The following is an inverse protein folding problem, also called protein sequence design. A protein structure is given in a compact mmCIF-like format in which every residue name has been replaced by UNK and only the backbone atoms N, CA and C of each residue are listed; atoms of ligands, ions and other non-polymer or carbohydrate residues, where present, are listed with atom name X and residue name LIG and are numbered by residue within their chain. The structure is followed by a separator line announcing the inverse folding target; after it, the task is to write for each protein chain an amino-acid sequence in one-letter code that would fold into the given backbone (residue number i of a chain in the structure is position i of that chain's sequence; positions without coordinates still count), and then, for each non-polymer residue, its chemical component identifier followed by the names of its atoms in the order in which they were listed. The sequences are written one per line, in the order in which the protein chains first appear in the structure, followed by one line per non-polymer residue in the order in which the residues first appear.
data_IF_012255739859
#
_entry.id   IF_012255739859
#
_cell.length_a   1.000
_cell.length_b   1.000
_cell.length_c   1.000
_cell.angle_alpha   90.00
_cell.angle_beta   90.00
_cell.angle_gamma   90.00
#
_symmetry.space_group_name_H-M   'P 1'
#
loop_
_entity.id
_entity.type
_entity.pdbx_description
1 polymer ?
#
# COMPACT_ATOMS: atom_id res chain seq x y z
N UNK A 1 12.95 9.50 -0.08
CA UNK A 1 13.02 8.02 -0.29
C UNK A 1 12.63 7.50 -2.09
N UNK A 2 13.57 7.07 -2.40
CA UNK A 2 12.93 6.15 -3.57
C UNK A 2 12.93 4.73 -3.25
N UNK A 3 12.06 4.37 -3.27
CA UNK A 3 11.44 3.11 -2.84
C UNK A 3 11.98 2.26 -4.12
N UNK A 4 12.38 1.98 -5.03
CA UNK A 4 12.91 1.70 -6.36
C UNK A 4 14.92 1.28 -5.70
N UNK A 5 15.46 2.25 -4.73
CA UNK A 5 16.24 1.97 -4.36
C UNK A 5 16.61 1.48 -3.02
N UNK A 6 17.00 -0.02 -3.63
CA UNK A 6 16.80 -0.68 -1.91
C UNK A 6 17.79 0.25 -0.47
N UNK A 7 18.73 0.43 -1.26
CA UNK A 7 19.90 1.59 -0.65
C UNK A 7 18.80 2.85 0.49
N UNK A 8 18.14 3.66 -0.21
CA UNK A 8 17.51 4.33 0.45
C UNK A 8 16.75 4.16 1.23
N UNK A 9 15.64 3.04 1.23
CA UNK A 9 14.41 2.28 2.32
C UNK A 9 15.72 1.86 3.12
N UNK A 10 16.66 0.94 3.01
CA UNK A 10 17.41 0.48 4.66
C UNK A 10 17.87 2.09 4.92
N UNK A 11 18.15 2.63 4.52
CA UNK A 11 18.76 4.03 5.12
C UNK A 11 17.52 4.46 5.88
N UNK A 12 16.29 4.80 4.99
CA UNK A 12 15.42 5.07 5.74
C UNK A 12 14.92 4.47 6.90
N UNK A 13 14.56 3.43 7.25
CA UNK A 13 14.90 2.35 8.35
C UNK A 13 15.57 2.47 9.20
N UNK A 14 17.00 2.59 9.11
CA UNK A 14 17.91 3.17 9.67
C UNK A 14 17.93 4.57 10.44
N UNK A 15 17.39 5.42 10.42
CA UNK A 15 17.30 6.85 10.47
C UNK A 15 15.86 6.97 10.97
N UNK A 16 15.16 6.20 11.17
CA UNK A 16 13.84 5.66 11.53
C UNK A 16 13.75 5.46 13.07
N UNK A 17 14.69 4.31 13.30
CA UNK A 17 15.01 3.44 13.84
C UNK A 17 16.04 4.63 15.34
N UNK A 18 16.94 5.58 14.40
CA UNK A 18 17.71 6.49 15.67
C UNK A 18 16.84 7.59 16.11
N UNK A 19 15.47 8.00 15.42
CA UNK A 19 15.17 9.31 15.83
C UNK A 19 13.89 8.21 16.78
N UNK A 20 12.68 7.14 16.69
CA UNK A 20 11.55 7.01 16.86
C UNK A 20 11.66 5.66 17.57
N UNK A 21 12.53 5.11 17.03
CA UNK A 21 12.66 3.54 17.58
C UNK A 21 11.84 2.67 16.37
N UNK A 22 11.76 1.56 16.45
CA UNK A 22 10.97 0.79 15.68
C UNK A 22 9.62 1.03 15.24
N UNK A 23 9.31 0.97 14.50
CA UNK A 23 8.03 1.97 13.71
C UNK A 23 6.83 0.66 14.58
N UNK A 24 5.62 1.12 14.86
CA UNK A 24 4.34 0.14 15.59
C UNK A 24 3.20 0.01 14.05
N UNK A 25 3.28 1.03 13.14
CA UNK A 25 2.74 0.89 11.82
C UNK A 25 3.54 1.64 10.45
N UNK A 26 3.32 0.54 9.62
CA UNK A 26 4.08 1.00 8.43
C UNK A 26 3.30 0.98 6.98
N UNK A 27 3.03 2.30 6.27
CA UNK A 27 2.07 1.89 5.29
C UNK A 27 2.73 2.69 4.08
N UNK A 28 2.78 1.13 3.22
CA UNK A 28 3.01 1.75 1.88
C UNK A 28 2.03 2.11 0.85
N UNK A 29 2.36 3.46 0.91
CA UNK A 29 1.78 4.01 -0.49
C UNK A 29 2.20 4.75 -1.76
N UNK A 30 3.29 4.63 -1.62
CA UNK A 30 3.72 4.69 -3.26
C UNK A 30 3.16 4.34 -4.60
N UNK A 31 2.72 4.69 -5.72
CA UNK A 31 2.04 4.52 -7.00
C UNK A 31 2.79 4.80 -7.77
N UNK A 32 3.24 4.68 -8.79
CA UNK A 32 3.54 5.29 -10.40
C UNK A 32 2.23 4.93 -11.56
N UNK A 33 1.83 5.48 -12.02
CA UNK A 33 1.07 5.07 -13.36
C UNK A 33 1.46 5.25 -14.60
N UNK A 34 1.41 4.24 -15.67
CA UNK A 34 1.67 4.93 -16.82
C UNK A 34 0.26 4.15 -17.51
N UNK A 35 -0.46 5.43 -18.54
CA UNK A 35 -1.55 5.23 -19.51
C UNK A 35 -0.71 4.68 -20.75
N UNK A 36 -1.64 4.33 -21.67
CA UNK A 36 -1.37 4.21 -23.27
C UNK A 36 -1.77 2.59 -23.50
N UNK A 37 -2.20 2.44 -24.88
CA UNK A 37 -2.44 0.91 -25.40
C UNK A 37 -0.92 -0.03 -25.85
N UNK A 38 -1.32 -0.87 -25.68
CA UNK A 38 -0.16 -1.97 -25.42
C UNK A 38 1.21 -2.02 -26.37
N UNK A 39 0.54 -1.30 -27.45
CA UNK A 39 1.69 -1.26 -28.77
C UNK A 39 2.39 0.16 -28.63
N UNK A 40 2.04 1.06 -27.59
CA UNK A 40 2.25 2.21 -27.51
C UNK A 40 3.53 2.61 -26.59
N UNK A 41 3.35 1.50 -24.90
CA UNK A 41 4.16 1.58 -24.05
C UNK A 41 5.50 1.87 -24.09
N UNK A 42 6.18 2.42 -23.32
CA UNK A 42 7.35 2.91 -23.30
C UNK A 42 8.19 1.96 -22.02
N UNK A 43 8.67 0.73 -22.45
CA UNK A 43 8.67 -0.57 -21.61
C UNK A 43 10.07 0.12 -20.71
N UNK A 44 10.84 0.50 -20.75
CA UNK A 44 11.20 1.20 -19.32
C UNK A 44 10.78 1.66 -18.36
N UNK A 45 9.29 2.68 -19.25
CA UNK A 45 8.94 3.93 -17.92
C UNK A 45 7.72 2.69 -17.33
N UNK A 46 7.73 1.90 -18.37
CA UNK A 46 6.91 0.42 -17.72
C UNK A 46 7.31 -0.25 -16.11
N UNK A 47 8.44 -0.49 -16.64
CA UNK A 47 9.62 -1.40 -15.56
C UNK A 47 10.08 -0.34 -14.58
N UNK A 48 10.17 0.79 -14.68
CA UNK A 48 9.97 1.83 -13.44
C UNK A 48 8.66 1.71 -12.84
N UNK A 49 8.02 1.67 -13.18
CA UNK A 49 6.74 2.27 -12.96
C UNK A 49 5.92 0.52 -11.95
N UNK A 50 6.16 -0.36 -12.71
CA UNK A 50 5.98 -1.50 -12.17
C UNK A 50 6.57 -1.72 -10.62
N UNK A 51 7.90 -1.55 -11.11
CA UNK A 51 8.97 -1.72 -9.41
C UNK A 51 8.42 -0.95 -8.55
N UNK A 52 8.05 0.49 -8.79
CA UNK A 52 7.32 1.14 -7.44
C UNK A 52 6.85 0.46 -7.21
N UNK A 53 5.02 -0.22 -7.33
CA UNK A 53 4.47 -1.02 -6.88
C UNK A 53 4.90 -2.22 -6.38
N UNK A 54 5.72 -3.03 -6.79
CA UNK A 54 6.21 -4.30 -6.71
C UNK A 54 7.60 -4.33 -5.67
N UNK A 55 8.71 -4.45 -6.25
CA UNK A 55 9.84 -4.41 -5.84
C UNK A 55 10.04 -3.37 -4.96
N UNK A 56 10.12 -2.41 -4.80
CA UNK A 56 9.61 -1.24 -3.73
C UNK A 56 8.51 -1.71 -2.86
N UNK A 57 7.59 -2.24 -2.62
CA UNK A 57 6.86 -2.47 -1.42
C UNK A 57 7.45 -3.90 -1.22
N UNK A 58 7.79 -4.81 -1.51
CA UNK A 58 8.62 -6.12 -1.16
C UNK A 58 9.43 -5.13 0.02
N UNK A 59 10.43 -4.46 -0.75
CA UNK A 59 11.84 -3.77 0.22
C UNK A 59 11.45 -3.05 1.59
N UNK A 60 10.37 -2.26 1.88
CA UNK A 60 9.81 -1.91 2.82
C UNK A 60 9.43 -2.73 3.71
N UNK A 61 8.00 -3.72 3.14
CA UNK A 61 8.03 -4.56 4.10
C UNK A 61 8.70 -5.83 4.29
N UNK A 62 10.22 -6.21 3.68
CA UNK A 62 11.14 -6.28 4.22
C UNK A 62 12.03 -5.43 5.73
N UNK A 63 12.34 -4.80 5.45
CA UNK A 63 12.93 -3.59 6.48
C UNK A 63 11.70 -4.02 7.63
N UNK A 64 10.69 -3.53 7.57
CA UNK A 64 8.83 -3.53 8.94
C UNK A 64 9.59 -4.87 9.38
N UNK A 65 9.53 -5.96 8.53
CA UNK A 65 8.96 -6.99 9.55
C UNK A 65 10.27 -7.36 10.05
N UNK A 66 11.50 -7.06 9.46
CA UNK A 66 12.80 -7.12 10.21
C UNK A 66 12.43 -6.66 11.77
N UNK A 67 12.14 -5.39 11.78
CA UNK A 67 12.42 -4.98 13.08
C UNK A 67 11.32 -4.89 13.80
N UNK A 68 9.71 -5.38 13.43
CA UNK A 68 8.72 -5.89 14.16
C UNK A 68 8.76 -7.32 14.50
N UNK A 69 9.17 -8.33 13.89
CA UNK A 69 9.02 -9.81 14.12
C UNK A 69 10.30 -9.91 15.53
N UNK A 70 11.31 -9.45 15.48
CA UNK A 70 12.10 -9.46 17.01
C UNK A 70 11.28 -8.80 18.11
N UNK A 71 9.70 -8.03 17.48
CA UNK A 71 9.48 -7.34 18.82
C UNK A 71 7.74 -8.18 19.04
N UNK A 72 7.85 -9.09 18.06
CA UNK A 72 6.36 -9.59 18.17
C UNK A 72 4.86 -8.75 17.92
N UNK A 73 4.90 -7.63 17.64
CA UNK A 73 4.05 -6.88 17.22
C UNK A 73 4.21 -5.61 16.06
N UNK A 74 3.17 -5.49 15.19
CA UNK A 74 3.61 -4.24 14.29
C UNK A 74 2.23 -4.57 12.94
N UNK A 75 2.01 -3.23 12.38
CA UNK A 75 1.11 -3.58 11.12
C UNK A 75 2.06 -3.01 10.13
N UNK A 76 2.28 -3.68 8.98
CA UNK A 76 2.56 -3.05 7.36
C UNK A 76 1.03 -2.84 6.58
N UNK A 77 0.88 -1.78 6.29
CA UNK A 77 -0.40 -1.44 4.96
C UNK A 77 0.09 -1.08 4.03
N UNK A 78 -0.24 -1.59 2.86
CA UNK A 78 -0.35 -1.59 1.68
C UNK A 78 -1.59 -0.72 0.59
N UNK A 79 -1.72 0.33 0.15
CA UNK A 79 -2.44 1.10 -0.39
C UNK A 79 -2.71 0.50 -1.61
N UNK A 80 -3.78 -0.31 -1.93
CA UNK A 80 -4.11 -0.61 -3.55
C UNK A 80 -4.90 0.60 -4.22
N UNK A 81 -5.86 -0.16 -5.41
CA UNK A 81 -6.54 1.09 -5.81
C UNK A 81 -7.81 -0.46 -6.05
N UNK A 82 -8.20 0.21 -6.96
CA UNK A 82 -9.52 -0.53 -8.00
C UNK A 82 -8.48 -1.68 -8.97
N UNK A 83 -7.38 -1.12 -9.24
CA UNK A 83 -6.68 -1.68 -10.10
C UNK A 83 -5.91 -2.61 -9.70
N UNK A 84 -6.09 -3.09 -8.45
CA UNK A 84 -5.52 -4.04 -7.64
C UNK A 84 -6.44 -5.38 -7.69
N UNK A 85 -7.96 -5.23 -8.19
CA UNK A 85 -8.92 -6.11 -8.40
C UNK A 85 -9.13 -6.28 -9.51
N UNK A 86 -9.36 -4.98 -10.91
CA UNK A 86 -9.89 -5.38 -11.65
C UNK A 86 -8.92 -4.58 -12.60
N UNK A 87 -8.66 -5.02 -13.87
CA UNK A 87 -7.83 -4.19 -15.30
C UNK A 87 -8.93 -3.24 -16.23
N UNK A 88 -8.15 -2.31 -16.61
CA UNK A 88 -9.09 -1.23 -16.96
C UNK A 88 -8.41 -1.04 -18.49
N UNK A 89 -8.92 -0.66 -20.17
CA UNK A 89 -8.21 -0.41 -20.73
C UNK A 89 -7.05 0.98 -20.63
N UNK A 90 -5.78 0.93 -21.67
CA UNK A 90 -5.08 1.61 -21.20
C UNK A 90 -4.50 1.83 -19.96
N UNK A 91 -4.77 0.56 -19.34
CA UNK A 91 -4.17 0.66 -17.79
C UNK A 91 -3.19 -0.53 -17.10
N UNK A 92 -2.59 -1.48 -18.10
CA UNK A 92 -2.21 -2.59 -18.28
C UNK A 92 -0.80 -2.40 -17.02
N UNK A 93 -0.15 -1.69 -17.36
CA UNK A 93 1.27 -1.49 -16.34
C UNK A 93 1.16 -1.02 -14.95
N UNK A 94 -0.25 -0.46 -14.62
CA UNK A 94 -1.13 -0.08 -13.43
C UNK A 94 -1.89 -1.08 -13.10
N UNK A 95 -2.51 -2.10 -13.22
CA UNK A 95 -3.11 -3.33 -12.81
C UNK A 95 -1.96 -4.18 -12.53
N UNK A 96 -0.51 -4.13 -13.34
CA UNK A 96 0.31 -5.19 -13.43
C UNK A 96 0.86 -5.12 -11.79
N UNK A 97 1.32 -3.95 -11.63
CA UNK A 97 1.95 -3.19 -9.91
C UNK A 97 0.75 -3.88 -9.50
N UNK A 98 -0.46 -3.14 -9.44
CA UNK A 98 -1.06 -3.14 -8.41
C UNK A 98 -2.01 -4.53 -8.11
N UNK A 99 -2.19 -5.47 -8.94
CA UNK A 99 -1.88 -6.96 -8.72
C UNK A 99 -1.01 -7.37 -8.28
N UNK A 100 -0.17 -6.99 -7.80
CA UNK A 100 0.89 -7.82 -7.88
C UNK A 100 1.31 -7.42 -6.46
N UNK A 101 1.01 -5.70 -5.81
CA UNK A 101 1.27 -5.94 -4.49
C UNK A 101 0.01 -5.99 -3.81
N UNK A 102 -1.19 -6.42 -4.26
CA UNK A 102 -2.43 -7.03 -3.41
C UNK A 102 -1.54 -8.40 -3.31
N UNK A 103 -0.90 -9.42 -4.37
CA UNK A 103 -0.33 -10.58 -4.14
C UNK A 103 0.61 -10.99 -3.11
N UNK A 104 1.17 -9.77 -3.15
CA UNK A 104 2.22 -9.56 -2.14
C UNK A 104 1.82 -9.96 -0.19
N UNK A 105 1.21 -8.65 -0.64
CA UNK A 105 -0.19 -8.19 0.78
C UNK A 105 -0.77 -9.82 1.25
N UNK A 106 -1.21 -10.69 0.54
CA UNK A 106 -1.99 -11.89 0.53
C UNK A 106 -0.84 -12.85 1.15
N UNK A 107 -0.05 -12.91 0.79
CA UNK A 107 1.16 -13.74 0.78
C UNK A 107 2.08 -13.60 2.34
N UNK A 108 2.11 -12.19 2.02
CA UNK A 108 2.48 -11.90 3.61
C UNK A 108 1.61 -11.90 4.68
N UNK A 109 0.00 -11.59 4.03
CA UNK A 109 -0.59 -12.00 5.53
C UNK A 109 -1.04 -13.45 6.14
N UNK A 110 -0.39 -14.40 5.53
CA UNK A 110 -0.37 -15.71 5.44
C UNK A 110 0.89 -16.29 6.02
N UNK A 111 2.04 -15.17 5.78
CA UNK A 111 3.40 -15.63 6.59
C UNK A 111 3.50 -14.82 7.82
N UNK A 112 2.67 -13.54 8.44
CA UNK A 112 3.34 -13.19 9.36
C UNK A 112 1.91 -12.54 10.29
N UNK A 113 0.75 -13.08 9.82
CA UNK A 113 -0.28 -13.11 10.74
C UNK A 113 0.06 -14.02 12.06
N UNK A 114 0.25 -15.22 11.69
CA UNK A 114 0.76 -16.25 12.45
C UNK A 114 1.85 -15.99 13.38
N UNK A 115 2.59 -14.87 13.28
CA UNK A 115 3.54 -14.14 14.05
C UNK A 115 3.44 -13.05 14.62
N UNK A 116 2.17 -12.45 14.93
CA UNK A 116 1.59 -11.27 15.39
C UNK A 116 1.78 -9.99 14.69
N UNK A 117 1.94 -10.24 13.33
CA UNK A 117 2.15 -8.64 12.63
C UNK A 117 1.21 -8.83 11.81
N UNK A 118 0.28 -7.59 11.58
CA UNK A 118 -0.97 -7.25 11.03
C UNK A 118 -0.65 -7.16 9.46
N UNK A 119 -1.13 -7.32 8.54
CA UNK A 119 -0.97 -7.24 7.20
C UNK A 119 -2.22 -6.57 6.35
N UNK A 120 -2.26 -5.62 6.18
CA UNK A 120 -3.76 -5.19 5.47
C UNK A 120 -3.50 -4.47 3.92
N UNK A 121 -4.44 -4.75 3.51
CA UNK A 121 -4.39 -4.40 2.13
C UNK A 121 -5.90 -3.62 1.59
N UNK A 122 -5.27 -2.27 1.17
CA UNK A 122 -6.88 -1.43 0.86
C UNK A 122 -7.30 -1.04 -0.20
N UNK A 123 -7.81 -1.62 -1.26
CA UNK A 123 -8.59 -1.64 -2.53
C UNK A 123 -8.98 -0.02 -2.06
N UNK A 124 -8.70 1.14 -2.28
CA UNK A 124 -9.29 2.26 -2.33
C UNK A 124 -9.73 2.80 -4.23
N UNK A 125 -10.86 2.60 -4.08
CA UNK A 125 -11.78 2.66 -5.29
C UNK A 125 -12.48 3.78 -5.61
N UNK A 126 -12.19 5.16 -5.63
CA UNK A 126 -12.42 5.99 -6.28
C UNK A 126 -12.03 6.99 -6.06
N UNK A 127 -12.28 8.39 -6.58
CA UNK A 127 -11.54 9.52 -6.73
C UNK A 127 -11.35 10.23 -5.11
N UNK A 128 -10.15 10.77 -4.90
CA UNK A 128 -9.98 11.31 -3.64
C UNK A 128 -10.18 12.67 -3.39
N UNK A 129 -11.24 13.09 -2.94
CA UNK A 129 -11.45 14.85 -2.47
C UNK A 129 -10.09 15.14 -1.65
N UNK A 130 -9.57 16.75 -2.03
CA UNK A 130 -8.87 17.27 -1.01
C UNK A 130 -9.52 17.02 0.27
N UNK A 131 -8.86 17.28 1.67
CA UNK A 131 -9.17 17.80 2.94
C UNK A 131 -10.11 19.36 2.43
N UNK A 132 -11.00 18.70 3.09
CA UNK A 132 -12.23 20.42 3.39
C UNK A 132 -12.98 20.98 2.11
N UNK A 133 -12.97 19.79 1.15
CA UNK A 133 -13.97 20.34 -0.30
C UNK A 133 -15.11 20.05 0.60
N UNK A 134 -15.57 21.02 0.86
CA UNK A 134 -17.09 21.14 1.36
C UNK A 134 -18.11 21.22 0.13
N UNK A 135 -17.86 21.51 -1.20
CA UNK A 135 -18.46 21.06 -2.50
C UNK A 135 -18.23 19.27 -2.82
N UNK A 136 -18.17 18.54 -2.08
CA UNK A 136 -18.25 16.76 -2.27
C UNK A 136 -20.20 17.05 -2.29
N UNK A 137 -20.51 16.60 -3.08
CA UNK A 137 -21.53 16.50 -3.95
C UNK A 137 -21.87 14.96 -3.25
N UNK A 138 -23.02 14.88 -2.38
CA UNK A 138 -23.18 14.37 -1.87
C UNK A 138 -22.41 12.25 -2.37
N UNK A 139 -21.49 11.84 -1.43
CA UNK A 139 -20.95 10.43 -1.38
C UNK A 139 -20.34 10.39 -3.20
N UNK A 140 -19.60 11.17 -3.89
CA UNK A 140 -19.30 11.19 -4.99
C UNK A 140 -17.61 10.73 -5.07
N UNK A 141 -16.64 11.13 -4.06
CA UNK A 141 -15.50 11.06 -3.51
C UNK A 141 -15.42 10.51 -2.03
N UNK A 142 -14.16 9.87 -2.20
CA UNK A 142 -13.75 9.57 -1.02
C UNK A 142 -12.51 10.88 -0.32
N UNK A 143 -13.10 10.93 1.07
CA UNK A 143 -12.47 11.81 2.20
C UNK A 143 -11.30 11.55 2.55
N UNK A 144 -10.37 11.81 2.37
CA UNK A 144 -8.94 11.64 2.54
C UNK A 144 -8.69 11.45 3.90
N UNK A 145 -9.32 12.00 5.01
CA UNK A 145 -8.98 11.88 6.48
C UNK A 145 -10.23 10.48 6.95
N UNK A 146 -11.01 10.02 5.93
CA UNK A 146 -11.76 9.04 6.65
C UNK A 146 -10.75 7.84 5.31
N UNK A 147 -10.44 7.54 4.79
CA UNK A 147 -9.57 7.08 4.58
C UNK A 147 -8.25 6.71 5.54
N UNK A 148 -8.01 7.99 6.17
CA UNK A 148 -7.06 7.14 6.97
C UNK A 148 -7.26 6.77 8.46
N UNK A 149 -8.68 7.52 8.59
CA UNK A 149 -9.49 6.41 10.04
C UNK A 149 -9.52 5.10 9.64
N UNK A 150 -10.15 4.90 8.73
CA UNK A 150 -10.02 3.78 8.02
C UNK A 150 -8.66 2.86 8.08
N UNK A 151 -7.74 3.11 8.09
CA UNK A 151 -6.05 2.85 8.27
C UNK A 151 -5.90 2.79 9.93
N UNK A 152 -6.44 3.66 10.73
CA UNK A 152 -6.23 4.01 12.00
C UNK A 152 -7.22 2.52 12.74
N UNK A 153 -8.46 2.23 12.27
CA UNK A 153 -9.32 1.67 12.75
C UNK A 153 -8.72 0.75 12.36
N UNK A 154 -8.40 -0.19 11.21
CA UNK A 154 -7.48 -1.73 10.92
C UNK A 154 -6.21 -1.71 11.58
N UNK A 155 -5.37 -0.74 12.16
CA UNK A 155 -4.28 -0.82 13.06
C UNK A 155 -4.75 -1.13 14.35
N UNK A 156 -5.43 -0.72 14.46
CA UNK A 156 -6.61 -0.93 16.10
C UNK A 156 -7.32 -2.24 16.05
N UNK A 157 -7.31 -3.24 15.27
CA UNK A 157 -7.99 -4.13 15.43
C UNK A 157 -7.25 -5.21 16.20
N UNK A 158 -8.61 -6.26 17.21
CA UNK A 158 -7.80 -7.15 17.67
C UNK A 158 -7.61 -8.40 17.01
N UNK A 159 -6.73 -8.79 17.66
CA UNK A 159 -6.15 -10.07 16.51
C UNK A 159 -7.39 -11.10 16.15
N UNK A 160 -7.86 -11.40 16.67
CA UNK A 160 -8.79 -12.72 16.64
C UNK A 160 -9.75 -11.94 15.26
N UNK A 161 -9.85 -10.60 14.76
CA UNK A 161 -10.84 -10.47 13.92
C UNK A 161 -9.90 -9.25 12.24
N UNK A 162 -8.91 -9.44 12.56
CA UNK A 162 -7.95 -9.44 12.02
C UNK A 162 -8.02 -9.34 10.19
N UNK A 163 -8.72 -8.28 9.58
CA UNK A 163 -8.90 -8.11 8.44
C UNK A 163 -7.66 -8.08 7.52
N UNK A 164 -7.02 -8.54 6.38
CA UNK A 164 -6.09 -8.63 5.29
C UNK A 164 -6.41 -7.51 4.19
N UNK A 165 -7.95 -7.69 3.79
CA UNK A 165 -7.73 -6.42 2.94
C UNK A 165 -9.52 -5.43 3.39
N UNK A 166 -9.57 -4.47 3.09
CA UNK A 166 -10.88 -3.44 3.09
C UNK A 166 -10.83 -2.98 1.79
N UNK A 167 -11.99 -2.85 1.28
CA UNK A 167 -12.19 -2.07 -0.27
C UNK A 167 -13.24 -0.62 0.41
N UNK A 168 -12.78 0.45 -0.08
CA UNK A 168 -12.83 1.72 0.40
C UNK A 168 -13.69 2.42 -1.16
N UNK A 169 -14.20 2.68 -1.22
CA UNK A 169 -15.60 3.38 -2.36
C UNK A 169 -16.80 4.37 -1.95
N UNK A 170 -16.49 5.61 -2.39
CA UNK A 170 -17.84 6.45 -2.31
C UNK A 170 -19.51 5.87 -3.03
N UNK A 171 -20.46 5.83 -2.51
CA UNK A 171 -21.75 5.21 -2.90
C UNK A 171 -22.18 6.51 -3.57
#
# INVERSE_FOLDING_TARGET
CDVTSIQQVENLFKKADEILGTPDLVIFNPSARLRGTVEELDMRAAKKAIEVSTIGALSVAKEAATRMLPRGSGSIFFTGASASVKGFANSSVFAVGKFGLRGLAQSLARELHPKNIHIGHFVVDGQISPPLDTNNELDSKLISDEIANAYLHMHRQHRSVWSWEIELRPW
#
